data_IF_171162149645
#
_entry.id   IF_171162149645
#
_cell.length_a   1.000
_cell.length_b   1.000
_cell.length_c   1.000
_cell.angle_alpha   90.00
_cell.angle_beta   90.00
_cell.angle_gamma   90.00
#
_symmetry.space_group_name_H-M   'P 1'
#
loop_
_entity.id
_entity.type
_entity.pdbx_description
1 polymer ?
#
# COMPACT_ATOMS: atom_id res chain seq x y z
N UNK A 1 56.29 52.39 -0.70
CA UNK A 1 55.39 52.11 0.73
C UNK A 1 54.44 51.30 -0.41
N UNK A 2 54.75 49.82 -0.75
CA UNK A 2 53.59 49.06 -1.55
C UNK A 2 52.26 48.37 -0.13
N UNK A 3 51.18 48.75 -0.45
CA UNK A 3 50.30 47.86 0.43
C UNK A 3 50.29 46.42 -0.45
N UNK A 4 50.18 45.60 0.26
CA UNK A 4 50.26 44.01 -0.73
C UNK A 4 48.65 43.88 -0.11
N UNK A 5 47.39 43.70 -0.58
CA UNK A 5 46.05 43.25 -0.44
C UNK A 5 46.03 41.63 -0.29
N UNK A 6 45.92 40.76 0.71
CA UNK A 6 44.92 39.78 0.78
C UNK A 6 43.54 39.71 0.22
N UNK A 7 43.31 38.83 -0.96
CA UNK A 7 41.91 38.53 -1.15
C UNK A 7 41.15 37.59 -0.06
N UNK A 8 40.07 37.78 0.52
CA UNK A 8 39.47 36.96 1.32
C UNK A 8 38.77 35.98 0.41
N UNK A 9 39.16 34.46 0.02
CA UNK A 9 38.36 33.97 -0.93
C UNK A 9 37.40 33.18 0.26
N UNK A 10 36.18 33.71 0.05
CA UNK A 10 35.14 33.32 0.65
C UNK A 10 34.37 31.72 0.01
N UNK A 11 34.77 30.20 0.37
CA UNK A 11 35.05 28.77 -0.33
C UNK A 11 33.01 28.88 0.47
N UNK A 12 32.46 28.81 -0.56
CA UNK A 12 31.02 28.51 -0.50
C UNK A 12 30.97 26.48 -0.71
N UNK A 13 30.74 26.22 0.36
CA UNK A 13 30.51 24.76 0.53
C UNK A 13 29.03 24.24 -0.08
N UNK A 14 28.87 24.13 -1.04
CA UNK A 14 27.26 23.52 -1.71
C UNK A 14 27.23 21.74 -1.30
N UNK A 15 26.61 21.46 -0.20
CA UNK A 15 25.65 19.93 0.29
C UNK A 15 24.98 19.42 -0.61
N UNK A 16 25.58 18.41 -2.06
CA UNK A 16 24.91 17.97 -2.23
C UNK A 16 24.41 16.80 -1.44
N UNK A 17 22.25 17.15 -1.48
CA UNK A 17 21.70 16.60 -0.90
C UNK A 17 21.29 15.37 -2.14
N UNK A 18 21.38 13.99 -1.71
CA UNK A 18 21.10 13.07 -2.60
C UNK A 18 19.51 12.95 -2.48
N UNK A 19 18.76 12.82 -3.85
CA UNK A 19 17.31 12.47 -3.17
C UNK A 19 17.20 11.36 -2.19
N UNK A 20 16.15 11.58 -1.35
CA UNK A 20 16.00 10.13 -0.62
C UNK A 20 14.97 9.83 -1.78
N UNK A 21 15.01 8.44 -2.33
CA UNK A 21 14.02 7.51 -2.83
C UNK A 21 13.14 6.55 -1.88
N UNK A 22 11.87 6.59 -1.95
CA UNK A 22 10.79 6.12 -1.47
C UNK A 22 11.42 4.71 -1.68
N UNK A 23 11.06 4.01 -0.32
CA UNK A 23 11.35 2.78 -0.31
C UNK A 23 10.22 1.99 -0.45
N UNK A 24 9.61 1.06 -1.19
CA UNK A 24 8.48 -0.09 -1.51
C UNK A 24 8.95 -0.66 -0.13
N UNK A 25 7.74 -1.19 0.30
CA UNK A 25 7.27 -1.94 1.85
C UNK A 25 6.54 -3.08 1.38
N UNK A 26 5.70 -3.62 0.30
CA UNK A 26 5.14 -4.56 0.23
C UNK A 26 6.04 -5.70 -0.68
N UNK A 27 5.86 -6.70 -0.56
CA UNK A 27 6.46 -7.68 -1.60
C UNK A 27 5.05 -8.51 -2.43
N UNK A 28 5.30 -8.47 -3.47
CA UNK A 28 4.51 -9.00 -4.68
C UNK A 28 3.50 -8.20 -4.27
N UNK A 29 3.05 -6.85 -4.34
CA UNK A 29 2.40 -5.73 -4.49
C UNK A 29 0.93 -5.87 -5.83
N UNK A 30 1.67 -6.37 -7.08
CA UNK A 30 0.69 -6.68 -8.36
C UNK A 30 1.18 -7.89 -8.80
N UNK A 31 1.15 -8.93 -7.70
CA UNK A 31 0.07 -10.21 -7.36
C UNK A 31 0.77 -11.32 -8.46
N UNK A 32 2.13 -11.01 -9.14
CA UNK A 32 2.54 -12.19 -10.64
C UNK A 32 2.80 -13.16 -9.42
N UNK A 33 3.37 -13.25 -8.69
CA UNK A 33 4.05 -14.14 -7.62
C UNK A 33 3.24 -15.26 -7.29
N UNK A 34 2.60 -16.02 -7.85
CA UNK A 34 0.85 -16.93 -7.55
C UNK A 34 0.91 -18.12 -8.12
N UNK A 35 0.37 -18.87 -7.81
CA UNK A 35 -0.07 -20.54 -8.15
C UNK A 35 0.06 -20.70 -9.12
N UNK A 36 -0.75 -19.86 -10.61
CA UNK A 36 -1.14 -19.69 -11.38
C UNK A 36 -2.82 -19.09 -11.77
N UNK A 37 -3.23 -18.75 -12.67
CA UNK A 37 -4.62 -18.69 -12.79
C UNK A 37 -5.52 -19.39 -12.12
N UNK A 38 -6.26 -18.59 -11.40
CA UNK A 38 -7.59 -19.18 -10.30
C UNK A 38 -6.87 -19.90 -9.12
N UNK A 39 -5.54 -19.84 -8.89
CA UNK A 39 -4.80 -20.22 -7.84
C UNK A 39 -5.40 -19.01 -6.68
N UNK A 40 -5.19 -20.29 -5.19
CA UNK A 40 -5.30 -19.12 -4.26
C UNK A 40 -4.29 -19.05 -3.04
N UNK A 41 -3.24 -19.02 -3.74
CA UNK A 41 -1.72 -18.82 -3.77
C UNK A 41 -0.89 -17.64 -4.24
N UNK A 42 -0.93 -17.04 -3.24
CA UNK A 42 0.24 -15.47 -3.46
C UNK A 42 1.31 -15.85 -2.39
N UNK A 43 2.18 -15.49 -2.95
CA UNK A 43 3.61 -15.67 -2.14
C UNK A 43 3.52 -14.34 -1.80
N UNK A 44 3.96 -14.30 -0.24
CA UNK A 44 4.05 -12.95 0.36
C UNK A 44 2.61 -12.31 1.58
N UNK A 45 1.36 -13.01 1.09
CA UNK A 45 0.13 -12.62 1.44
C UNK A 45 0.03 -13.71 2.22
N UNK A 46 -0.67 -13.11 3.24
CA UNK A 46 -1.75 -14.55 4.67
C UNK A 46 -3.25 -13.95 4.18
N UNK A 47 -3.72 -15.53 3.38
CA UNK A 47 -4.96 -15.81 2.93
C UNK A 47 -5.80 -15.95 4.22
N UNK A 48 -6.74 -15.16 4.43
CA UNK A 48 -8.11 -15.63 5.32
C UNK A 48 -9.13 -15.49 5.31
N UNK A 49 -9.89 -16.48 5.55
CA UNK A 49 -11.20 -17.02 5.30
C UNK A 49 -11.88 -17.73 6.22
N UNK A 50 -13.34 -16.74 6.66
CA UNK A 50 -14.36 -16.86 7.43
C UNK A 50 -14.90 -18.73 7.75
N UNK A 51 -14.80 -19.39 8.63
CA UNK A 51 -15.04 -20.55 8.36
C UNK A 51 -16.80 -21.11 7.94
N UNK A 52 -16.32 -21.47 6.47
CA UNK A 52 -17.73 -22.11 5.99
C UNK A 52 -17.91 -20.80 4.70
N UNK A 53 -16.91 -20.26 4.54
CA UNK A 53 -16.86 -19.31 3.63
C UNK A 53 -16.98 -20.15 1.87
N UNK A 54 -17.88 -19.45 0.90
CA UNK A 54 -18.36 -19.85 -0.32
C UNK A 54 -17.42 -19.41 -1.24
N UNK A 55 -16.58 -18.48 -1.61
CA UNK A 55 -15.72 -17.51 -1.81
C UNK A 55 -13.72 -17.88 -1.54
N UNK A 56 -13.67 -17.28 -2.20
CA UNK A 56 -11.59 -16.56 -2.01
C UNK A 56 -11.41 -16.09 -2.67
N UNK A 57 -10.19 -15.39 -2.10
CA UNK A 57 -9.11 -14.86 -2.88
C UNK A 57 -8.27 -15.81 -4.37
N UNK A 58 -8.41 -15.51 -5.79
CA UNK A 58 -7.85 -16.10 -6.71
C UNK A 58 -6.86 -14.92 -7.86
N UNK A 59 -5.96 -15.65 -8.23
CA UNK A 59 -5.34 -15.03 -9.07
C UNK A 59 -5.75 -15.02 -10.35
N UNK A 60 -6.45 -13.42 -10.67
CA UNK A 60 -7.43 -13.46 -11.73
C UNK A 60 -6.54 -13.24 -12.94
N UNK A 61 -6.57 -13.67 -14.27
CA UNK A 61 -5.58 -13.20 -15.45
C UNK A 61 -7.31 -12.85 -16.70
N UNK A 62 -6.76 -12.24 -17.58
CA UNK A 62 -7.54 -12.28 -18.74
C UNK A 62 -8.75 -10.83 -17.96
N UNK A 63 -10.04 -11.39 -19.21
CA UNK A 63 -10.95 -10.49 -18.80
C UNK A 63 -12.22 -11.18 -18.12
N UNK A 64 -11.59 -12.33 -17.48
CA UNK A 64 -13.30 -13.22 -16.71
C UNK A 64 -12.69 -13.39 -14.92
N UNK A 65 -13.71 -13.36 -14.74
CA UNK A 65 -13.58 -13.08 -13.10
C UNK A 65 -13.04 -15.24 -12.88
N UNK A 66 -12.36 -15.49 -11.67
CA UNK A 66 -11.84 -17.02 -11.57
C UNK A 66 -13.06 -17.89 -11.70
N UNK A 67 -13.45 -17.77 -10.66
CA UNK A 67 -14.87 -19.10 -10.50
C UNK A 67 -16.00 -19.10 -11.65
N UNK A 68 -16.71 -17.90 -11.30
CA UNK A 68 -18.03 -17.44 -11.88
C UNK A 68 -17.88 -17.29 -13.63
N UNK A 69 -16.57 -17.07 -13.97
CA UNK A 69 -16.31 -16.36 -15.79
C UNK A 69 -17.39 -15.35 -15.83
N UNK A 70 -17.42 -14.45 -14.79
CA UNK A 70 -18.01 -13.05 -14.97
C UNK A 70 -17.22 -12.13 -15.81
N UNK A 71 -17.87 -11.24 -16.96
CA UNK A 71 -16.92 -10.23 -17.51
C UNK A 71 -15.89 -8.74 -16.72
N UNK A 72 -14.84 -9.21 -16.64
CA UNK A 72 -14.19 -8.29 -15.78
C UNK A 72 -12.84 -7.28 -16.56
N UNK A 73 -12.17 -6.43 -15.93
CA UNK A 73 -11.24 -5.95 -16.27
C UNK A 73 -9.96 -6.58 -16.24
N UNK A 74 -9.01 -6.57 -17.44
CA UNK A 74 -8.19 -6.91 -17.15
C UNK A 74 -7.22 -6.12 -16.50
N UNK A 75 -6.48 -7.20 -15.58
CA UNK A 75 -5.37 -6.83 -14.82
C UNK A 75 -4.73 -5.45 -15.19
N UNK A 76 -4.25 -4.48 -14.15
CA UNK A 76 -4.16 -3.37 -14.75
C UNK A 76 -2.26 -3.49 -14.98
N UNK A 77 -1.93 -3.89 -13.88
CA UNK A 77 -0.22 -4.35 -14.08
C UNK A 77 -0.20 -5.89 -14.07
N UNK A 78 1.11 -6.08 -15.20
CA UNK A 78 1.27 -7.63 -15.12
C UNK A 78 0.28 -8.19 -15.77
N UNK A 79 0.50 -9.47 -15.50
CA UNK A 79 -0.16 -10.62 -15.89
C UNK A 79 -1.42 -11.23 -14.91
N UNK A 80 -1.83 -10.87 -13.88
CA UNK A 80 -2.29 -11.50 -12.64
C UNK A 80 -2.75 -10.48 -11.50
N UNK A 81 -4.00 -9.70 -11.72
CA UNK A 81 -4.54 -9.38 -9.95
C UNK A 81 -5.24 -10.55 -9.04
N UNK A 82 -4.92 -9.69 -8.09
CA UNK A 82 -5.49 -10.27 -6.63
C UNK A 82 -7.55 -10.34 -6.78
N UNK A 83 -8.28 -11.40 -7.28
CA UNK A 83 -9.54 -10.82 -7.36
C UNK A 83 -10.33 -11.84 -5.87
N UNK A 84 -11.75 -11.70 -5.74
CA UNK A 84 -12.34 -12.11 -5.10
C UNK A 84 -13.25 -13.05 -6.21
N UNK A 85 -14.17 -13.84 -6.17
CA UNK A 85 -15.10 -14.90 -6.33
C UNK A 85 -15.60 -15.96 -5.31
N UNK A 86 -16.52 -15.92 -5.85
CA UNK A 86 -17.93 -16.70 -4.55
C UNK A 86 -18.66 -17.77 -5.23
N UNK A 87 -19.05 -19.18 -4.87
CA UNK A 87 -20.28 -20.04 -5.06
C UNK A 87 -21.36 -19.45 -3.89
N UNK A 88 -21.06 -18.94 -3.07
CA UNK A 88 -21.92 -18.35 -1.89
C UNK A 88 -21.77 -17.65 -0.76
N UNK A 89 -22.68 -17.54 0.07
CA UNK A 89 -21.98 -16.51 1.38
C UNK A 89 -20.29 -16.36 1.65
N UNK A 90 -19.90 -15.78 1.99
CA UNK A 90 -18.38 -15.52 2.06
C UNK A 90 -18.12 -14.29 2.61
N UNK A 91 -16.60 -14.60 3.57
CA UNK A 91 -15.92 -13.73 4.14
C UNK A 91 -14.57 -14.21 3.80
N UNK A 92 -13.36 -13.19 3.28
CA UNK A 92 -12.33 -13.53 2.71
C UNK A 92 -11.45 -12.29 3.17
N UNK A 93 -9.89 -12.43 3.38
CA UNK A 93 -8.96 -11.22 3.27
C UNK A 93 -7.78 -12.21 3.04
N UNK A 94 -7.12 -10.90 2.42
CA UNK A 94 -5.43 -10.60 2.43
C UNK A 94 -5.27 -9.67 3.08
N UNK A 95 -3.84 -10.65 3.64
CA UNK A 95 -3.23 -9.83 5.01
C UNK A 95 -1.60 -9.62 4.13
N UNK A 96 -0.42 -9.15 4.92
CA UNK A 96 0.61 -8.54 4.43
C UNK A 96 1.31 -7.63 5.58
N UNK A 97 2.06 -7.90 6.37
CA UNK A 97 2.73 -7.26 6.76
C UNK A 97 4.01 -6.22 7.02
N UNK A 98 3.84 -4.58 7.16
CA UNK A 98 5.30 -4.51 6.85
C UNK A 98 5.88 -3.76 7.97
N UNK A 99 7.28 -3.42 7.55
CA UNK A 99 8.07 -2.57 8.53
C UNK A 99 8.55 -1.17 8.23
N UNK A 100 8.33 -0.38 9.15
CA UNK A 100 8.50 1.20 9.09
C UNK A 100 10.09 1.19 9.92
N UNK A 101 11.06 1.60 9.31
CA UNK A 101 12.25 1.76 10.03
C UNK A 101 12.55 2.51 10.82
N UNK A 102 12.00 3.75 10.83
CA UNK A 102 12.04 5.15 11.28
C UNK A 102 11.12 6.07 11.29
N UNK A 103 10.92 7.33 11.45
CA UNK A 103 9.80 8.45 10.91
C UNK A 103 9.86 8.81 9.53
N UNK A 104 8.91 9.09 8.82
CA UNK A 104 8.99 9.76 7.26
C UNK A 104 7.70 9.41 6.87
N UNK A 105 7.63 10.19 5.38
CA UNK A 105 6.34 10.17 5.19
C UNK A 105 5.95 9.03 4.41
N UNK A 106 4.80 8.14 4.52
CA UNK A 106 4.14 6.83 3.78
C UNK A 106 2.85 7.16 2.97
N UNK A 107 3.05 6.50 1.80
CA UNK A 107 2.29 6.73 1.22
C UNK A 107 1.82 5.17 0.81
N UNK A 108 -0.13 5.53 0.59
CA UNK A 108 -0.33 3.56 -0.29
C UNK A 108 -1.14 3.98 -1.29
N UNK A 109 -0.95 2.84 -2.33
CA UNK A 109 -1.58 3.12 -3.63
C UNK A 109 -1.57 1.69 -4.42
N UNK A 110 -3.40 1.84 -4.97
CA UNK A 110 -3.22 0.48 -5.72
C UNK A 110 -4.10 1.13 -6.67
N UNK A 111 -4.68 -0.07 -7.43
CA UNK A 111 -5.53 -0.14 -8.26
C UNK A 111 -6.82 -1.31 -7.49
N UNK A 112 -7.89 -1.10 -7.82
CA UNK A 112 -9.13 -2.13 -7.96
C UNK A 112 -10.13 -1.48 -8.49
N UNK A 113 -10.69 -2.98 -8.22
CA UNK A 113 -12.30 -3.92 -9.52
C UNK A 113 -13.12 -3.86 -8.39
N UNK A 114 -14.32 -3.81 -8.81
CA UNK A 114 -15.58 -3.97 -8.07
C UNK A 114 -16.54 -4.47 -8.73
N UNK A 115 -17.29 -5.49 -8.61
CA UNK A 115 -18.22 -5.77 -9.71
C UNK A 115 -19.37 -6.89 -8.33
N UNK A 116 -20.68 -5.94 -8.48
CA UNK A 116 -21.97 -6.58 -7.72
C UNK A 116 -22.70 -7.19 -8.83
N UNK A 117 -22.49 -8.42 -9.16
CA UNK A 117 -23.68 -8.95 -10.20
C UNK A 117 -25.25 -9.45 -9.41
N UNK A 118 -25.38 -9.21 -8.28
CA UNK A 118 -26.07 -9.31 -7.21
C UNK A 118 -27.81 -8.94 -7.71
N UNK A 119 -27.73 -7.76 -8.37
CA UNK A 119 -29.31 -7.47 -9.03
C UNK A 119 -29.23 -6.96 -10.36
N UNK A 120 -28.07 -6.67 -11.00
CA UNK A 120 -27.85 -5.79 -12.51
C UNK A 120 -27.75 -4.14 -11.80
N UNK A 121 -27.31 -3.63 -10.77
CA UNK A 121 -26.80 -2.41 -10.62
C UNK A 121 -28.28 -1.65 -10.00
N UNK A 122 -29.55 -2.07 -10.35
CA UNK A 122 -30.92 -0.89 -10.22
C UNK A 122 -31.29 -0.64 -8.91
N UNK A 123 -31.17 -1.24 -7.78
CA UNK A 123 -31.96 -0.88 -6.68
C UNK A 123 -30.95 -0.36 -5.43
N UNK A 124 -31.13 0.94 -4.90
CA UNK A 124 -30.31 1.18 -3.64
C UNK A 124 -30.56 0.58 -2.21
N UNK A 125 -29.68 -0.23 -2.27
CA UNK A 125 -29.37 -1.04 -0.90
C UNK A 125 -29.04 -0.10 -0.02
N UNK A 126 -29.25 -0.62 1.60
CA UNK A 126 -28.67 0.12 2.35
C UNK A 126 -26.82 0.54 2.56
N UNK A 127 -26.66 1.04 3.53
CA UNK A 127 -25.64 0.33 4.07
C UNK A 127 -25.65 -0.53 4.42
N UNK A 128 -24.26 -1.89 4.22
CA UNK A 128 -23.83 -2.85 4.96
C UNK A 128 -23.60 -2.58 6.59
N UNK A 129 -23.88 -4.28 7.43
CA UNK A 129 -23.58 -3.78 8.58
C UNK A 129 -22.00 -3.19 8.69
N UNK A 130 -21.79 -3.03 9.44
CA UNK A 130 -20.06 -2.85 9.74
C UNK A 130 -19.56 -4.31 10.57
N UNK A 131 -19.48 -4.99 9.59
CA UNK A 131 -19.29 -6.36 10.49
C UNK A 131 -18.37 -6.82 9.20
N UNK A 132 -17.33 -8.10 8.86
CA UNK A 132 -17.15 -8.98 7.77
C UNK A 132 -17.39 -9.93 8.43
N UNK A 133 -18.85 -10.67 9.27
CA UNK A 133 -19.31 -11.70 9.33
C UNK A 133 -20.65 -11.67 7.81
N UNK A 134 -20.08 -13.19 7.05
CA UNK A 134 -21.31 -13.10 5.65
C UNK A 134 -22.66 -13.60 6.61
N UNK A 135 -22.79 -14.33 7.90
CA UNK A 135 -23.89 -14.28 8.64
C UNK A 135 -24.77 -13.23 9.25
N UNK A 136 -23.92 -11.84 9.15
CA UNK A 136 -24.13 -10.53 10.23
C UNK A 136 -25.33 -9.70 8.88
N UNK A 137 -26.41 -9.75 9.36
CA UNK A 137 -27.30 -8.86 8.70
C UNK A 137 -27.70 -7.66 9.49
N UNK A 138 -27.85 -6.57 8.64
CA UNK A 138 -28.14 -4.89 9.00
C UNK A 138 -29.36 -5.12 9.86
N UNK A 139 -29.78 -4.08 10.73
CA UNK A 139 -31.07 -3.74 11.69
C UNK A 139 -32.30 -4.24 10.99
N UNK A 140 -31.91 -3.86 9.51
CA UNK A 140 -33.63 -4.30 8.75
C UNK A 140 -33.32 -5.36 7.62
N UNK A 141 -32.63 -6.43 8.37
CA UNK A 141 -32.56 -8.10 7.66
C UNK A 141 -31.99 -7.60 6.31
N UNK A 142 -30.89 -6.96 6.17
CA UNK A 142 -30.04 -6.69 4.82
C UNK A 142 -28.99 -6.77 4.19
N UNK A 143 -28.23 -7.05 3.34
CA UNK A 143 -27.38 -7.86 2.50
C UNK A 143 -25.90 -7.30 3.18
N UNK A 144 -25.18 -8.74 3.28
CA UNK A 144 -23.32 -7.51 4.03
C UNK A 144 -22.35 -7.64 2.34
N UNK A 145 -22.75 -6.58 1.68
CA UNK A 145 -21.82 -6.92 0.68
C UNK A 145 -20.90 -5.62 0.75
N UNK A 146 -19.92 -6.07 0.86
CA UNK A 146 -18.56 -4.55 0.90
C UNK A 146 -17.23 -5.34 0.93
N UNK A 147 -16.81 -4.28 0.47
CA UNK A 147 -15.11 -4.84 0.37
C UNK A 147 -14.12 -3.47 1.24
N UNK A 148 -13.30 -3.73 1.56
CA UNK A 148 -12.50 -2.36 2.09
C UNK A 148 -10.82 -3.45 2.20
N UNK A 149 -10.20 -1.69 1.89
CA UNK A 149 -8.51 -1.93 2.26
C UNK A 149 -8.21 -0.59 3.15
N UNK A 150 -7.91 -1.49 4.54
CA UNK A 150 -7.28 -1.04 5.49
C UNK A 150 -5.59 -1.25 6.28
N UNK A 151 -5.35 -0.52 7.16
CA UNK A 151 -4.29 -0.20 7.63
C UNK A 151 -4.41 -0.99 9.34
N UNK A 152 -4.06 -1.42 10.01
CA UNK A 152 -4.31 -1.96 11.27
C UNK A 152 -2.68 -2.41 11.79
N UNK A 153 -2.78 -2.63 13.45
CA UNK A 153 -1.98 -2.14 14.11
C UNK A 153 -1.39 -3.88 14.11
N UNK A 154 -0.12 -3.96 14.39
CA UNK A 154 0.87 -5.10 13.96
C UNK A 154 -0.08 -6.38 14.63
N UNK A 155 -0.05 -7.41 13.91
CA UNK A 155 -0.96 -8.88 14.38
C UNK A 155 -2.36 -8.74 14.88
N UNK A 156 -2.89 -7.62 14.28
CA UNK A 156 -4.59 -7.50 14.21
C UNK A 156 -5.26 -9.13 13.46
N UNK A 157 -6.44 -9.38 13.68
CA UNK A 157 -7.31 -10.59 13.73
C UNK A 157 -7.51 -10.22 11.68
N UNK A 158 -7.58 -10.91 11.24
CA UNK A 158 -8.23 -11.00 9.65
C UNK A 158 -9.39 -9.98 9.66
N UNK A 159 -10.21 -9.90 10.65
CA UNK A 159 -11.55 -9.78 10.58
C UNK A 159 -11.83 -8.76 11.76
N UNK A 160 -10.61 -7.90 11.91
CA UNK A 160 -10.83 -7.33 13.38
C UNK A 160 -11.96 -5.72 12.34
N UNK A 161 -12.89 -5.04 13.42
CA UNK A 161 -13.06 -4.22 13.05
C UNK A 161 -13.43 -2.79 13.76
N UNK A 162 -12.70 -3.56 14.92
CA UNK A 162 -12.81 -2.50 16.20
C UNK A 162 -11.07 -1.49 16.26
N UNK A 163 -10.95 -1.48 17.71
CA UNK A 163 -9.33 -0.74 18.10
C UNK A 163 -8.24 -1.01 16.63
N UNK A 164 -7.99 -2.16 16.55
CA UNK A 164 -6.33 -2.61 15.59
C UNK A 164 -6.65 -2.19 15.13
N UNK A 165 -7.70 -1.16 13.96
CA UNK A 165 -7.80 -0.55 12.28
C UNK A 165 -7.70 0.96 13.19
N UNK A 166 -6.03 1.14 11.80
CA UNK A 166 -5.53 2.65 11.82
C UNK A 166 -6.57 3.40 11.01
N UNK A 167 -6.95 2.89 10.04
CA UNK A 167 -7.36 3.71 8.76
C UNK A 167 -7.68 2.94 7.68
N UNK A 168 -9.14 2.99 7.64
CA UNK A 168 -9.69 2.76 6.07
C UNK A 168 -9.69 3.44 4.55
N UNK A 169 -8.52 3.16 3.96
CA UNK A 169 -7.98 3.41 2.91
C UNK A 169 -9.26 3.33 1.79
N UNK A 170 -10.32 2.10 1.68
CA UNK A 170 -11.14 2.01 1.11
C UNK A 170 -12.70 1.23 1.54
N UNK A 171 -13.74 1.49 1.68
CA UNK A 171 -14.99 0.81 2.05
C UNK A 171 -16.21 0.59 1.11
N UNK A 172 -16.44 0.09 0.37
CA UNK A 172 -17.25 -0.01 -0.28
C UNK A 172 -18.38 0.09 0.04
N UNK A 173 -19.74 0.55 -0.48
CA UNK A 173 -21.06 0.18 0.03
C UNK A 173 -21.52 -0.41 -1.31
N UNK A 174 -22.91 -1.08 -0.76
CA UNK A 174 -23.99 -1.28 -2.33
C UNK A 174 -24.31 -0.36 -3.46
N UNK A 175 -24.01 0.95 -2.64
CA UNK A 175 -24.65 2.24 -2.97
C UNK A 175 -23.67 3.10 -3.84
N UNK A 176 -22.11 2.69 -3.31
CA UNK A 176 -21.14 3.46 -4.37
C UNK A 176 -20.81 3.40 -5.59
N UNK A 177 -21.96 4.52 -6.20
CA UNK A 177 -22.60 4.57 -7.37
C UNK A 177 -21.12 5.35 -8.18
N UNK A 178 -20.36 6.15 -7.18
CA UNK A 178 -19.71 7.52 -7.53
C UNK A 178 -18.39 6.83 -7.78
N UNK A 179 -18.01 5.73 -7.95
CA UNK A 179 -16.80 4.77 -8.49
C UNK A 179 -17.75 3.81 -9.84
N UNK A 180 -18.76 4.27 -10.35
CA UNK A 180 -18.72 4.03 -12.08
C UNK A 180 -19.69 2.44 -11.53
N UNK A 181 -20.91 2.47 -11.78
CA UNK A 181 -21.59 1.02 -11.70
C UNK A 181 -21.00 0.68 -12.89
N UNK A 182 -20.24 -0.33 -13.48
CA UNK A 182 -19.89 -0.20 -14.24
C UNK A 182 -20.48 -1.87 -14.58
N UNK A 183 -21.07 -2.19 -15.74
CA UNK A 183 -21.87 -3.54 -16.22
C UNK A 183 -22.00 -3.65 -17.68
N UNK A 184 -21.90 -4.62 -18.31
CA UNK A 184 -20.50 -5.22 -17.80
C UNK A 184 -18.86 -5.05 -18.66
N UNK A 185 -19.20 -4.12 -19.58
CA UNK A 185 -17.98 -3.71 -20.81
C UNK A 185 -17.33 -2.46 -20.44
N UNK A 186 -17.60 -1.61 -19.12
CA UNK A 186 -16.83 -0.49 -19.03
C UNK A 186 -16.14 -0.13 -17.83
N UNK A 187 -16.25 -1.73 -17.26
CA UNK A 187 -15.38 -1.69 -15.74
C UNK A 187 -13.97 -1.84 -16.64
N UNK A 188 -13.39 -0.56 -15.39
CA UNK A 188 -11.72 -0.93 -15.23
C UNK A 188 -11.21 -0.99 -13.86
N UNK A 189 -10.36 -1.10 -13.73
CA UNK A 189 -9.96 -0.66 -12.34
C UNK A 189 -9.38 0.80 -12.12
N UNK A 190 -9.87 0.99 -11.18
CA UNK A 190 -9.51 2.72 -10.32
C UNK A 190 -8.56 2.48 -9.64
N UNK A 191 -7.78 3.88 -9.91
CA UNK A 191 -6.36 4.08 -8.75
C UNK A 191 -6.86 4.50 -7.76
N UNK A 192 -6.00 4.49 -6.29
CA UNK A 192 -6.52 4.84 -5.43
C UNK A 192 -4.84 5.21 -4.77
N UNK A 193 -4.57 6.50 -4.27
CA UNK A 193 -3.44 6.78 -3.59
C UNK A 193 -3.67 7.81 -2.35
N UNK A 194 -3.18 7.37 -1.19
CA UNK A 194 -3.53 7.92 0.19
C UNK A 194 -2.04 8.11 0.55
N UNK A 195 -2.10 9.21 1.67
CA UNK A 195 -1.24 9.43 3.06
C UNK A 195 -1.59 9.05 3.81
N UNK A 196 -0.76 8.19 4.41
CA UNK A 196 -0.59 7.19 5.97
C UNK A 196 0.49 7.90 6.67
N UNK A 197 0.83 8.92 6.76
CA UNK A 197 1.56 9.30 7.25
C UNK A 197 1.48 9.95 8.79
N UNK A 198 0.15 10.20 9.10
CA UNK A 198 -0.53 10.59 9.99
C UNK A 198 -0.98 8.95 11.05
N UNK A 199 -1.07 7.99 10.43
CA UNK A 199 -1.55 6.92 11.08
C UNK A 199 -0.29 6.06 11.09
N UNK A 200 0.80 5.77 11.05
CA UNK A 200 1.78 5.07 10.63
C UNK A 200 3.21 5.74 10.22
N UNK A 201 2.99 7.04 10.27
CA UNK A 201 4.91 7.38 9.90
C UNK A 201 5.81 7.38 11.14
N UNK A 202 5.33 6.86 12.30
CA UNK A 202 6.31 6.26 13.36
C UNK A 202 7.10 4.84 13.42
N UNK A 203 8.23 4.70 13.92
CA UNK A 203 8.84 3.15 13.07
C UNK A 203 7.93 2.35 13.91
N UNK A 204 7.62 1.19 13.11
CA UNK A 204 6.56 -0.01 13.92
C UNK A 204 6.64 -0.67 12.94
N UNK A 205 5.41 -2.19 13.24
CA UNK A 205 5.12 -2.87 12.21
C UNK A 205 3.60 -2.70 12.37
N UNK A 206 3.46 -2.69 10.96
CA UNK A 206 2.01 -2.32 10.69
C UNK A 206 1.15 -3.53 9.65
N UNK A 207 -0.19 -3.81 9.51
CA UNK A 207 -0.60 -4.46 8.73
C UNK A 207 -1.62 -4.26 7.36
N UNK A 208 -1.51 -4.08 6.11
CA UNK A 208 -2.49 -4.02 5.19
C UNK A 208 -3.25 -5.37 5.31
N UNK A 209 -4.72 -4.91 5.09
CA UNK A 209 -5.23 -6.10 5.25
C UNK A 209 -6.21 -5.49 4.03
N UNK A 210 -6.91 -6.21 2.65
CA UNK A 210 -7.76 -6.47 1.79
C UNK A 210 -8.75 -6.99 1.97
N UNK A 211 -9.96 -6.83 2.27
CA UNK A 211 -10.72 -7.77 2.66
C UNK A 211 -12.61 -7.74 1.88
N UNK A 212 -13.11 -8.94 1.91
CA UNK A 212 -14.81 -8.60 1.43
C UNK A 212 -15.00 -9.77 1.67
N UNK A 213 -17.19 -9.15 1.99
CA UNK A 213 -17.67 -10.25 2.52
C UNK A 213 -19.35 -9.56 1.61
N UNK A 214 -19.55 -11.27 1.19
CA UNK A 214 -20.86 -11.27 0.57
C UNK A 214 -22.10 -11.91 1.29
N UNK A 215 -23.37 -11.71 1.03
CA UNK A 215 -24.51 -12.80 1.61
C UNK A 215 -25.42 -13.50 0.10
N UNK A 216 -25.35 -12.28 -0.68
CA UNK A 216 -26.52 -13.51 -1.63
C UNK A 216 -25.95 -13.35 -3.07
N UNK A 217 -24.64 -13.64 -3.17
CA UNK A 217 -24.13 -13.81 -4.64
C UNK A 217 -23.13 -13.06 -5.27
N UNK A 218 -22.51 -13.40 -6.63
CA UNK A 218 -21.36 -12.80 -7.07
C UNK A 218 -20.69 -10.94 -6.39
N UNK A 219 -20.09 -11.08 -5.69
CA UNK A 219 -19.36 -9.98 -5.34
C UNK A 219 -17.73 -10.18 -6.10
N UNK A 220 -17.64 -9.40 -6.59
CA UNK A 220 -16.61 -9.31 -7.26
C UNK A 220 -15.30 -8.26 -6.83
N UNK A 221 -14.45 -8.73 -5.93
CA UNK A 221 -13.71 -7.18 -5.50
C UNK A 221 -11.94 -7.72 -5.90
N UNK A 222 -11.38 -7.01 -6.89
CA UNK A 222 -9.91 -7.15 -7.36
C UNK A 222 -9.08 -5.88 -7.12
N UNK A 223 -7.48 -6.36 -6.42
CA UNK A 223 -6.96 -5.48 -6.48
C UNK A 223 -5.57 -5.80 -6.97
N UNK A 224 -4.69 -4.50 -7.52
CA UNK A 224 -3.24 -4.52 -8.06
C UNK A 224 -2.60 -3.71 -7.78
N UNK A 225 -1.39 -3.53 -8.00
CA UNK A 225 -0.62 -2.67 -7.99
C UNK A 225 -0.52 -1.94 -6.89
N UNK A 226 -0.60 -2.83 -5.97
CA UNK A 226 -0.23 -2.54 -4.44
C UNK A 226 0.75 -1.96 -3.93
N UNK A 227 1.10 -0.81 -3.39
CA UNK A 227 2.41 -0.26 -2.73
C UNK A 227 2.43 0.48 -2.00
N UNK A 228 3.26 0.15 -0.99
CA UNK A 228 3.51 1.32 0.08
C UNK A 228 4.79 2.24 0.45
N UNK A 229 5.10 3.21 -0.31
CA UNK A 229 6.25 4.14 -0.36
C UNK A 229 6.06 4.63 0.79
N UNK A 230 7.36 4.55 1.44
CA UNK A 230 8.30 5.17 2.72
C UNK A 230 9.41 5.82 1.97
N UNK A 231 9.55 7.15 2.41
CA UNK A 231 10.37 8.42 2.73
C UNK A 231 10.69 8.34 3.94
N UNK A 232 11.86 7.98 4.16
CA UNK A 232 12.73 8.36 5.58
C UNK A 232 12.79 10.16 5.60
N UNK A 233 12.49 10.66 6.99
CA UNK A 233 12.84 12.28 7.13
C UNK A 233 14.26 11.94 7.47
N UNK A 234 14.53 13.45 6.38
CA UNK A 234 16.35 13.48 6.30
C UNK A 234 16.41 14.02 7.76
N UNK A 235 16.63 13.29 8.70
CA UNK A 235 18.04 14.36 9.63
C UNK A 235 19.14 14.58 9.01
N UNK A 236 19.07 16.01 8.84
CA UNK A 236 20.74 16.40 8.37
C UNK A 236 21.27 15.88 9.67
N UNK A 237 21.67 14.44 9.60
CA UNK A 237 23.12 14.38 10.49
C UNK A 237 24.14 15.09 10.58
N UNK A 238 24.64 16.13 11.13
CA UNK A 238 25.77 17.18 10.28
C UNK A 238 26.75 15.93 10.60
N UNK A 239 27.06 15.85 8.98
CA UNK A 239 28.82 15.31 8.72
C UNK A 239 29.82 15.32 9.88
N UNK A 240 30.04 14.61 9.91
CA UNK A 240 31.09 14.83 11.45
C UNK A 240 32.14 16.02 11.24
N UNK A 241 32.34 17.14 10.76
CA UNK A 241 33.55 17.90 10.49
C UNK A 241 34.83 16.88 10.01
N UNK A 242 34.34 16.20 8.93
CA UNK A 242 35.47 15.13 7.81
C UNK A 242 36.04 16.08 7.23
N UNK A 243 35.23 17.17 6.89
CA UNK A 243 35.90 18.21 5.67
C UNK A 243 36.83 19.55 6.81
N UNK A 244 36.57 19.67 7.43
CA UNK A 244 37.41 20.11 9.03
C UNK A 244 39.01 19.43 9.56
N UNK A 245 38.63 18.22 10.02
CA UNK A 245 39.66 17.35 10.03
C UNK A 245 40.77 17.56 8.72
N UNK A 246 39.76 17.37 7.66
CA UNK A 246 40.77 16.78 6.20
C UNK A 246 41.31 18.75 5.84
N UNK A 247 40.84 19.76 5.95
CA UNK A 247 41.54 21.04 5.61
C UNK A 247 42.20 21.22 7.08
N UNK A 248 42.33 20.59 7.98
CA UNK A 248 42.80 20.66 9.53
C UNK A 248 44.54 20.07 9.31
N UNK A 249 43.93 18.52 8.50
CA UNK A 249 44.84 18.17 8.62
C UNK A 249 46.08 18.28 7.09
N UNK A 250 45.69 18.82 6.37
CA UNK A 250 46.32 19.53 4.77
C UNK A 250 47.10 20.58 5.19
N UNK A 251 46.56 21.42 5.98
CA UNK A 251 46.95 23.00 6.97
C UNK A 251 48.24 21.92 7.75
N UNK A 252 47.82 21.43 8.68
CA UNK A 252 49.26 20.78 9.36
C UNK A 252 50.65 20.64 8.71
N UNK A 253 50.01 19.51 7.40
CA UNK A 253 51.00 18.76 6.40
C UNK A 253 52.21 19.83 5.98
N UNK A 254 51.50 21.12 5.65
CA UNK A 254 52.43 22.27 5.07
C UNK A 254 52.96 22.94 5.59
N UNK A 255 52.49 23.45 6.82
CA UNK A 255 53.02 24.26 7.57
C UNK A 255 53.95 23.16 8.15
N UNK A 256 53.75 21.73 8.37
CA UNK A 256 55.25 20.84 8.73
C UNK A 256 56.38 21.11 7.95
N UNK A 257 55.86 21.34 6.29
CA UNK A 257 56.38 20.89 5.20
C UNK A 257 57.58 21.98 4.89
N UNK A 258 57.17 23.29 4.87
CA UNK A 258 57.71 24.47 4.83
C UNK A 258 58.66 25.00 6.15
N UNK A 259 58.19 24.79 7.55
CA UNK A 259 59.86 24.70 8.44
C UNK A 259 60.86 23.56 8.04
N UNK A 260 60.70 22.73 7.22
CA UNK A 260 61.31 21.58 7.05
C UNK A 260 62.39 22.12 5.54
N UNK A 261 61.68 22.94 5.05
CA UNK A 261 62.81 23.54 3.63
C UNK A 261 63.38 24.81 4.31
N UNK A 262 63.72 25.29 5.75
CA UNK A 262 64.14 26.73 5.95
C UNK A 262 65.16 26.31 6.84
N UNK A 263 65.94 24.76 6.83
CA UNK A 263 67.16 24.51 7.80
C UNK A 263 67.74 23.77 6.36
#
# INVERSE_FOLDING_TARGET
>A
MRACSLPLIALLTSGAVLPAHAGELLINGGFESNGGAGSSLFTGWTLATEAGSGGNWYAQTGASSPLNGLPVAAPPGGSFAAMTDDAGPSSQALLQSFLLPGPGSVTLSFDYFRLDATNGGDQPLPPPPDSLDYNTLNASGQINQQARVDILTAGAAAFDLGAPVLFNALTTTPNDLTTSSCFPSDCSYQHLSTDLTAFVGSAGTYQLRIAEVDDIGPFVFGVDNMSIDFEANSSSAPEPSSILLLVGGLGALACAARKRSRR
#
